data_IF_935432335340
#
_entry.id   IF_935432335340
#
_cell.length_a   1.000
_cell.length_b   1.000
_cell.length_c   1.000
_cell.angle_alpha   90.00
_cell.angle_beta   90.00
_cell.angle_gamma   90.00
#
_symmetry.space_group_name_H-M   'P 1'
#
loop_
_entity.id
_entity.type
_entity.pdbx_description
1 polymer ?
#
# COMPACT_ATOMS: atom_id res chain seq x y z
N UNK A 1 -26.12 27.04 -10.29
CA UNK A 1 -24.94 26.58 -9.56
C UNK A 1 -24.05 25.45 -9.98
N UNK A 2 -22.96 26.41 -10.76
CA UNK A 2 -22.24 25.06 -10.65
C UNK A 2 -21.69 24.26 -10.13
N UNK A 3 -21.77 23.18 -10.54
CA UNK A 3 -21.23 22.02 -9.45
C UNK A 3 -19.96 21.78 -8.90
N UNK A 4 -19.45 21.67 -7.95
CA UNK A 4 -18.21 21.62 -6.74
C UNK A 4 -17.29 21.33 -8.11
N UNK A 5 -17.75 20.30 -8.42
CA UNK A 5 -16.82 19.49 -9.86
C UNK A 5 -15.98 20.59 -10.44
N UNK A 6 -16.83 21.88 -11.22
CA UNK A 6 -16.16 22.86 -11.86
C UNK A 6 -16.14 23.73 -11.34
N UNK A 7 -16.36 24.12 -9.74
CA UNK A 7 -15.48 24.41 -8.96
C UNK A 7 -13.65 24.67 -8.69
N UNK A 8 -14.16 23.25 -8.45
CA UNK A 8 -12.47 22.49 -8.35
C UNK A 8 -11.69 22.76 -9.80
N UNK A 9 -12.61 22.36 -10.92
CA UNK A 9 -11.50 22.18 -12.27
C UNK A 9 -11.29 23.76 -12.84
N UNK A 10 -12.22 24.81 -12.33
CA UNK A 10 -11.51 26.28 -12.48
C UNK A 10 -10.43 26.48 -11.69
N UNK A 11 -10.33 26.31 -10.61
CA UNK A 11 -9.16 26.51 -9.14
C UNK A 11 -8.09 25.89 -10.48
N UNK A 12 -8.19 24.18 -10.41
CA UNK A 12 -7.25 23.96 -10.75
C UNK A 12 -6.38 24.35 -12.64
N UNK A 13 -7.70 24.92 -12.91
CA UNK A 13 -7.08 25.51 -14.60
C UNK A 13 -6.21 26.71 -14.49
N UNK A 14 -7.04 27.83 -13.30
CA UNK A 14 -6.44 28.92 -12.43
C UNK A 14 -4.85 28.96 -11.67
N UNK A 15 -4.58 27.93 -11.43
CA UNK A 15 -3.26 27.08 -11.05
C UNK A 15 -3.75 27.63 -9.58
N UNK A 16 -4.66 27.57 -9.05
CA UNK A 16 -5.16 27.72 -7.52
C UNK A 16 -4.86 26.40 -6.79
N UNK A 17 -3.92 25.91 -6.31
CA UNK A 17 -3.77 24.22 -6.25
C UNK A 17 -3.49 24.43 -4.48
N UNK A 18 -3.51 25.35 -3.93
CA UNK A 18 -3.86 25.55 -2.41
C UNK A 18 -5.18 25.48 -2.07
N UNK A 19 -6.00 26.24 -2.87
CA UNK A 19 -7.34 26.47 -2.84
C UNK A 19 -8.14 25.54 -3.08
N UNK A 20 -7.59 24.74 -4.19
CA UNK A 20 -8.37 23.58 -5.00
C UNK A 20 -8.01 22.55 -3.91
N UNK A 21 -7.10 22.41 -3.27
CA UNK A 21 -6.64 21.06 -2.26
C UNK A 21 -7.35 21.17 -0.77
N UNK A 22 -7.69 22.44 -0.58
CA UNK A 22 -8.56 22.74 0.48
C UNK A 22 -10.05 22.52 0.21
N UNK A 23 -10.78 23.18 -0.91
CA UNK A 23 -12.21 22.72 -1.36
C UNK A 23 -12.01 21.17 -1.08
N UNK A 24 -11.17 20.15 -1.69
CA UNK A 24 -11.00 18.93 -2.55
C UNK A 24 -11.67 18.39 -0.39
N UNK A 25 -10.53 18.64 0.29
CA UNK A 25 -10.90 18.47 1.63
C UNK A 25 -11.85 18.21 2.31
N UNK A 26 -12.56 19.25 2.01
CA UNK A 26 -13.72 19.86 3.12
C UNK A 26 -14.90 19.52 2.31
N UNK A 27 -14.92 19.30 1.05
CA UNK A 27 -16.43 19.18 0.02
C UNK A 27 -16.20 18.06 -0.93
N UNK A 28 -15.26 16.74 -0.23
CA UNK A 28 -15.19 15.83 -0.88
C UNK A 28 -16.08 14.75 -1.24
N UNK A 29 -17.31 15.07 -0.34
CA UNK A 29 -18.54 14.16 -0.29
C UNK A 29 -19.18 15.47 -1.65
N UNK A 30 -19.29 16.18 -1.73
CA UNK A 30 -20.19 16.73 -2.77
C UNK A 30 -19.03 16.72 -3.99
N UNK A 31 -18.08 16.40 -3.96
CA UNK A 31 -17.01 16.33 -5.22
C UNK A 31 -17.44 14.96 -5.72
N UNK A 32 -17.50 14.39 -4.59
CA UNK A 32 -17.69 12.59 -4.86
C UNK A 32 -19.90 12.00 -5.12
N UNK A 33 -20.17 12.72 -5.14
CA UNK A 33 -21.98 12.69 -5.46
C UNK A 33 -22.13 13.31 -6.64
N UNK A 34 -21.54 12.11 -7.60
CA UNK A 34 -21.85 12.41 -9.18
C UNK A 34 -22.78 11.06 -9.97
N UNK A 35 -23.57 11.43 -10.79
CA UNK A 35 -24.06 10.81 -11.38
C UNK A 35 -23.46 9.81 -12.79
N UNK A 36 -23.71 9.19 -12.77
CA UNK A 36 -23.26 8.31 -14.19
C UNK A 36 -22.54 8.37 -15.40
N UNK A 37 -23.96 9.75 -16.00
CA UNK A 37 -23.77 10.57 -16.80
C UNK A 37 -22.73 11.31 -16.98
N UNK A 38 -22.56 12.02 -15.77
CA UNK A 38 -21.46 13.25 -15.34
C UNK A 38 -20.03 12.66 -15.17
N UNK A 39 -19.75 11.11 -14.73
CA UNK A 39 -18.85 10.52 -14.69
C UNK A 39 -17.96 10.31 -16.11
N UNK A 40 -18.89 10.00 -16.47
CA UNK A 40 -18.75 9.74 -18.03
C UNK A 40 -18.40 10.87 -19.16
N UNK A 41 -18.66 11.96 -18.52
CA UNK A 41 -18.80 13.12 -19.49
C UNK A 41 -17.21 14.36 -19.11
N UNK A 42 -17.28 13.80 -17.69
CA UNK A 42 -15.85 14.21 -16.86
C UNK A 42 -14.95 13.72 -17.35
N UNK A 43 -14.67 12.46 -17.05
CA UNK A 43 -13.40 11.69 -17.89
C UNK A 43 -13.23 11.71 -19.80
N UNK A 44 -14.02 12.21 -20.35
CA UNK A 44 -14.64 12.49 -21.85
C UNK A 44 -13.93 13.82 -22.00
N UNK A 45 -14.43 14.89 -21.21
CA UNK A 45 -13.66 16.40 -21.39
C UNK A 45 -12.44 16.67 -20.95
N UNK A 46 -12.01 15.67 -19.38
CA UNK A 46 -10.65 16.67 -19.20
C UNK A 46 -9.44 15.48 -19.26
N UNK A 47 -8.08 15.50 -19.20
CA UNK A 47 -6.90 14.59 -19.37
C UNK A 47 -6.96 14.21 -17.52
N UNK A 48 -5.98 13.08 -17.11
CA UNK A 48 -5.78 12.85 -16.22
C UNK A 48 -4.18 14.00 -15.62
N UNK A 49 -3.38 14.49 -16.48
CA UNK A 49 -2.55 14.96 -16.20
C UNK A 49 -2.62 16.58 -15.67
N UNK A 50 -3.79 17.28 -16.58
CA UNK A 50 -4.45 18.57 -15.93
C UNK A 50 -5.66 18.47 -14.80
N UNK A 51 -6.21 17.33 -14.54
CA UNK A 51 -7.18 17.52 -13.68
C UNK A 51 -7.02 16.39 -13.00
N UNK A 52 -6.11 15.86 -12.32
CA UNK A 52 -5.82 14.94 -11.61
C UNK A 52 -6.45 14.28 -10.55
N UNK A 53 -7.17 15.74 -9.90
CA UNK A 53 -7.99 15.91 -8.44
C UNK A 53 -9.44 15.27 -9.04
N UNK A 54 -10.12 15.74 -10.13
CA UNK A 54 -11.69 15.03 -10.65
C UNK A 54 -11.42 13.75 -11.27
N UNK A 55 -10.19 13.13 -12.03
CA UNK A 55 -10.58 12.05 -12.22
C UNK A 55 -9.70 11.35 -10.75
N UNK A 56 -9.35 11.34 -9.45
CA UNK A 56 -9.38 11.07 -8.51
C UNK A 56 -10.82 11.11 -7.76
N UNK A 57 -11.60 11.60 -7.96
CA UNK A 57 -13.21 12.04 -7.14
C UNK A 57 -13.96 10.83 -8.06
N UNK A 58 -13.81 11.11 -9.41
CA UNK A 58 -14.41 9.83 -10.57
C UNK A 58 -14.33 8.50 -10.15
N UNK A 59 -12.61 7.69 -9.90
CA UNK A 59 -12.12 6.44 -9.63
C UNK A 59 -12.38 6.20 -8.28
N UNK A 60 -12.31 7.54 -7.22
CA UNK A 60 -12.98 6.51 -5.69
C UNK A 60 -14.12 6.70 -5.81
N UNK A 61 -15.38 6.95 -6.89
CA UNK A 61 -17.29 6.65 -6.74
C UNK A 61 -17.10 5.07 -7.50
N UNK A 62 -15.96 5.17 -8.46
CA UNK A 62 -15.85 3.73 -9.28
C UNK A 62 -15.75 2.52 -8.43
N UNK A 63 -14.42 3.03 -7.97
CA UNK A 63 -14.29 1.97 -7.75
C UNK A 63 -14.91 0.83 -6.11
N UNK A 64 -15.63 1.76 -5.87
CA UNK A 64 -16.47 1.57 -4.77
C UNK A 64 -17.93 0.73 -5.02
N UNK A 65 -17.89 0.90 -6.22
CA UNK A 65 -19.32 -0.01 -6.79
C UNK A 65 -18.96 -0.91 -6.62
N UNK A 66 -20.44 -1.56 -6.53
CA UNK A 66 -20.58 -3.34 -5.63
C UNK A 66 -20.36 -4.55 -6.66
N UNK A 67 -20.28 -3.71 -8.15
CA UNK A 67 -20.05 -4.63 -9.26
C UNK A 67 -19.38 -3.79 -10.34
N UNK A 68 -18.21 -3.95 -10.32
CA UNK A 68 -16.78 -3.32 -10.69
C UNK A 68 -16.91 -3.98 -12.18
N UNK A 69 -16.86 -3.29 -13.38
CA UNK A 69 -16.37 -4.18 -14.67
C UNK A 69 -15.24 -4.16 -14.72
N UNK A 70 -14.00 -4.60 -14.48
CA UNK A 70 -12.72 -4.64 -14.81
C UNK A 70 -11.89 -4.52 -16.35
N UNK A 71 -13.12 -4.71 -17.03
CA UNK A 71 -12.30 -4.25 -18.65
C UNK A 71 -12.60 -3.32 -18.92
N UNK A 72 -13.43 -2.41 -18.61
CA UNK A 72 -13.69 -0.74 -18.29
C UNK A 72 -12.70 -0.03 -16.91
N UNK A 73 -13.02 -0.58 -16.52
CA UNK A 73 -12.08 0.15 -15.20
C UNK A 73 -10.40 -0.19 -15.06
N UNK A 74 -10.01 -1.17 -15.36
CA UNK A 74 -8.63 -1.65 -15.59
C UNK A 74 -7.69 -0.59 -16.80
N UNK A 75 -8.45 0.00 -18.35
CA UNK A 75 -7.73 1.05 -18.57
C UNK A 75 -8.00 2.41 -18.33
N UNK A 76 -9.02 2.65 -17.08
CA UNK A 76 -8.90 3.77 -16.97
C UNK A 76 -8.45 4.14 -15.67
N UNK A 77 -8.39 3.53 -14.57
CA UNK A 77 -6.88 3.40 -13.79
C UNK A 77 -5.38 3.53 -14.53
N UNK A 78 -5.68 2.57 -15.29
CA UNK A 78 -3.86 2.99 -16.18
C UNK A 78 -3.74 3.73 -16.64
N UNK A 79 -4.80 4.67 -17.21
CA UNK A 79 -4.59 6.16 -18.11
C UNK A 79 -4.07 7.36 -16.94
N UNK A 80 -4.93 7.02 -15.51
CA UNK A 80 -4.40 7.52 -14.38
C UNK A 80 -3.55 7.70 -14.15
N UNK A 81 -3.06 6.22 -13.61
CA UNK A 81 -1.62 6.05 -13.19
C UNK A 81 -0.49 6.40 -13.88
N UNK A 82 -0.64 6.33 -14.77
CA UNK A 82 0.42 6.87 -16.39
C UNK A 82 0.56 7.91 -16.63
N UNK A 83 -0.30 9.38 -16.13
CA UNK A 83 -0.56 10.36 -16.39
C UNK A 83 -0.87 11.42 -15.35
N UNK A 84 -0.97 11.12 -13.80
CA UNK A 84 -1.79 12.32 -13.15
C UNK A 84 -0.45 12.97 -12.89
N UNK A 85 -0.67 14.11 -12.48
CA UNK A 85 0.02 15.35 -11.69
C UNK A 85 0.44 15.00 -10.49
N UNK A 86 1.59 14.01 -9.73
CA UNK A 86 1.98 14.46 -8.73
C UNK A 86 1.83 15.19 -7.62
N UNK A 87 1.97 16.70 -8.12
CA UNK A 87 1.54 17.53 -6.84
C UNK A 87 0.00 17.62 -6.74
N UNK A 88 -0.82 17.46 -8.18
CA UNK A 88 -2.37 17.70 -7.61
C UNK A 88 -2.52 16.10 -6.42
N UNK A 89 -1.95 15.48 -7.04
CA UNK A 89 -2.34 14.10 -5.87
C UNK A 89 -1.69 14.28 -4.52
N UNK A 90 -0.86 14.76 -4.14
CA UNK A 90 -0.68 15.28 -2.87
C UNK A 90 -1.46 16.61 -2.21
N UNK A 91 -2.29 16.76 -3.05
CA UNK A 91 -3.37 18.14 -2.48
C UNK A 91 -4.17 17.17 -1.55
N UNK A 92 -4.35 15.54 -1.97
CA UNK A 92 -5.57 15.11 -1.01
C UNK A 92 -4.62 13.59 -1.03
N UNK A 93 -3.84 13.79 -0.48
CA UNK A 93 -3.08 11.97 -0.31
C UNK A 93 -3.85 11.23 0.40
N UNK A 94 -4.98 11.48 1.48
CA UNK A 94 -5.84 10.40 2.08
C UNK A 94 -6.60 9.71 0.84
N UNK A 95 -7.44 10.48 0.18
CA UNK A 95 -8.37 9.69 -1.13
C UNK A 95 -7.13 9.00 -2.18
N UNK A 96 -6.14 9.74 -2.54
CA UNK A 96 -5.68 9.28 -3.38
C UNK A 96 -4.69 7.52 -3.21
N UNK A 97 -4.52 7.32 -1.61
CA UNK A 97 -4.05 6.48 -1.21
C UNK A 97 -5.01 5.38 -1.19
N UNK A 98 -6.41 6.14 -0.76
CA UNK A 98 -7.62 4.93 -0.28
C UNK A 98 -8.41 4.72 -1.53
N UNK A 99 -8.55 5.23 -2.76
CA UNK A 99 -8.19 4.75 -4.16
C UNK A 99 -7.43 3.65 -4.60
N UNK A 100 -6.03 3.79 -4.00
CA UNK A 100 -5.59 2.59 -4.57
C UNK A 100 -5.07 1.49 -3.49
N UNK A 101 -5.75 1.32 -2.25
CA UNK A 101 -6.03 0.71 -1.23
C UNK A 101 -6.83 0.02 -1.74
N UNK A 102 -8.46 0.52 -1.69
CA UNK A 102 -9.71 0.01 -2.30
C UNK A 102 -9.53 -0.49 -4.01
N UNK A 103 -8.89 -0.26 -4.70
CA UNK A 103 -8.56 -0.86 -6.19
C UNK A 103 -7.75 -2.46 -5.75
N UNK A 104 -6.70 -2.54 -4.32
CA UNK A 104 -6.05 -3.12 -4.62
C UNK A 104 -6.65 -4.57 -3.71
N UNK A 105 -7.23 -3.89 -3.05
CA UNK A 105 -8.15 -5.20 -2.02
C UNK A 105 -9.17 -5.83 -2.50
N UNK A 106 -10.00 -4.86 -3.80
CA UNK A 106 -10.83 -5.31 -4.40
C UNK A 106 -10.38 -6.34 -5.80
N UNK A 107 -9.19 -6.22 -6.52
CA UNK A 107 -8.30 -7.41 -7.20
C UNK A 107 -8.01 -8.48 -6.20
N UNK A 108 -7.74 -8.47 -5.30
CA UNK A 108 -7.17 -9.61 -4.24
C UNK A 108 -8.35 -10.23 -4.05
N UNK A 109 -9.68 -9.79 -3.43
CA UNK A 109 -11.09 -10.50 -3.01
C UNK A 109 -11.36 -11.10 -4.53
N UNK A 110 -11.05 -10.28 -5.39
CA UNK A 110 -11.50 -11.17 -6.82
C UNK A 110 -10.98 -11.86 -7.33
N UNK A 111 -9.45 -12.40 -7.02
CA UNK A 111 -8.46 -12.83 -7.09
C UNK A 111 -7.79 -12.89 -8.75
N UNK A 112 -7.63 -11.30 -8.87
CA UNK A 112 -7.64 -10.80 -10.07
C UNK A 112 -6.41 -9.93 -9.70
N UNK A 113 -5.24 -10.13 -8.95
CA UNK A 113 -4.27 -9.44 -8.74
C UNK A 113 -3.52 -8.93 -9.78
N UNK A 114 -3.29 -9.56 -10.82
CA UNK A 114 -2.33 -9.66 -11.80
C UNK A 114 -2.71 -8.36 -13.18
N UNK A 115 -4.06 -7.59 -12.87
CA UNK A 115 -4.41 -6.93 -13.46
C UNK A 115 -4.06 -5.43 -12.77
N UNK A 116 -3.88 -5.18 -11.67
CA UNK A 116 -3.43 -3.78 -11.01
C UNK A 116 -2.31 -4.11 -10.83
N UNK A 117 -1.33 -5.04 -11.46
CA UNK A 117 0.51 -4.68 -10.74
C UNK A 117 1.07 -3.72 -11.83
N UNK A 118 0.43 -3.34 -13.12
CA UNK A 118 0.98 -2.29 -13.88
C UNK A 118 0.89 -0.74 -13.60
N UNK A 119 -0.70 -0.85 -13.38
CA UNK A 119 -1.20 0.67 -12.98
C UNK A 119 -0.78 0.79 -11.37
N UNK A 120 -0.57 0.01 -10.42
CA UNK A 120 -0.23 0.38 -8.87
C UNK A 120 1.36 0.94 -8.88
N UNK A 121 2.09 0.30 -10.05
CA UNK A 121 4.00 0.26 -10.49
C UNK A 121 3.98 1.63 -11.13
N UNK A 122 2.95 2.14 -12.17
CA UNK A 122 2.95 3.26 -12.40
C UNK A 122 3.15 4.41 -11.21
N UNK A 123 1.75 4.04 -10.51
CA UNK A 123 1.91 5.13 -9.34
C UNK A 123 3.16 5.05 -7.95
N UNK A 124 3.77 3.90 -8.17
CA UNK A 124 5.06 3.78 -6.93
C UNK A 124 5.82 4.37 -7.60
N UNK A 125 5.90 4.53 -8.78
CA UNK A 125 7.25 5.27 -9.59
C UNK A 125 6.99 6.58 -9.27
N UNK A 126 5.96 7.59 -9.57
CA UNK A 126 5.49 8.50 -9.81
C UNK A 126 4.86 9.62 -8.92
N UNK A 127 4.43 8.65 -7.71
CA UNK A 127 3.70 9.55 -6.40
C UNK A 127 4.61 10.01 -5.45
N UNK A 128 6.18 9.23 -4.89
CA UNK A 128 6.88 9.47 -4.00
C UNK A 128 7.28 10.66 -4.92
N UNK A 129 7.91 11.82 -3.76
CA UNK A 129 8.41 12.82 -3.88
C UNK A 129 9.68 12.84 -4.43
N UNK A 130 10.42 11.62 -3.83
CA UNK A 130 11.64 11.57 -4.29
C UNK A 130 11.83 9.84 -4.34
N UNK A 131 13.14 9.11 -4.56
CA UNK A 131 12.95 7.58 -5.03
C UNK A 131 13.29 6.73 -3.24
N UNK A 132 14.13 7.72 -2.33
CA UNK A 132 14.26 7.40 -1.13
C UNK A 132 13.05 7.39 -0.43
N UNK A 133 12.08 7.93 -0.84
CA UNK A 133 10.61 8.14 0.08
C UNK A 133 9.49 6.70 0.14
N UNK A 134 8.96 6.06 1.01
CA UNK A 134 8.71 5.35 1.54
C UNK A 134 6.79 5.94 1.43
N UNK A 135 6.31 5.42 0.70
CA UNK A 135 4.81 5.50 0.28
C UNK A 135 3.69 4.18 1.11
N UNK A 136 2.62 4.83 1.76
CA UNK A 136 1.79 3.55 1.87
C UNK A 136 1.15 3.10 0.66
N UNK A 137 1.40 3.36 -0.66
CA UNK A 137 0.96 2.43 -1.82
C UNK A 137 2.34 1.30 -2.39
N UNK A 138 3.48 1.53 -1.66
CA UNK A 138 4.05 0.73 -1.59
C UNK A 138 4.17 -0.74 -1.44
N UNK A 139 3.28 -0.94 -0.22
CA UNK A 139 2.37 -2.15 0.41
C UNK A 139 1.44 -2.84 -0.52
N UNK A 140 0.56 -1.99 -1.05
CA UNK A 140 -0.21 -2.73 -2.10
C UNK A 140 0.64 -3.24 -3.44
N UNK A 141 1.89 -2.72 -3.94
CA UNK A 141 2.46 -3.33 -5.01
C UNK A 141 2.76 -4.73 -4.51
N UNK A 142 3.38 -5.11 -3.58
CA UNK A 142 3.79 -5.92 -2.92
C UNK A 142 2.63 -7.21 -2.73
N UNK A 143 1.76 -6.43 -2.21
CA UNK A 143 0.72 -7.45 -2.24
C UNK A 143 -0.23 -7.60 -3.36
N UNK A 144 -0.36 -7.07 -4.40
CA UNK A 144 -1.14 -7.61 -5.84
C UNK A 144 0.18 -8.79 -6.08
N UNK A 145 1.62 -8.51 -6.32
CA UNK A 145 2.65 -8.94 -6.82
C UNK A 145 2.73 -10.59 -5.91
N UNK A 146 2.61 -10.60 -4.44
CA UNK A 146 2.02 -11.99 -4.06
C UNK A 146 0.90 -12.85 -4.15
N UNK A 147 -0.22 -11.70 -4.16
CA UNK A 147 -1.55 -12.66 -4.53
C UNK A 147 -1.47 -13.06 -5.97
N UNK A 148 -0.94 -12.52 -7.39
CA UNK A 148 -1.16 -12.76 -8.54
C UNK A 148 0.47 -13.94 -8.43
N UNK A 149 1.32 -14.04 -7.48
CA UNK A 149 2.56 -14.86 -7.73
C UNK A 149 3.52 -14.35 -8.40
N UNK A 150 3.68 -13.32 -9.06
CA UNK A 150 4.54 -12.83 -10.05
C UNK A 150 5.49 -11.49 -9.18
N UNK A 151 6.09 -12.46 -8.95
CA UNK A 151 6.64 -11.78 -7.46
C UNK A 151 8.05 -10.24 -8.18
N UNK A 152 8.65 -10.69 -9.44
CA UNK A 152 9.71 -9.89 -10.17
C UNK A 152 9.13 -8.39 -10.65
N UNK A 153 8.07 -7.78 -10.60
CA UNK A 153 7.81 -6.16 -9.99
C UNK A 153 7.55 -5.90 -9.06
N UNK A 154 7.67 -6.15 -8.20
CA UNK A 154 7.85 -5.33 -6.47
C UNK A 154 9.54 -5.35 -6.31
N UNK A 155 10.35 -6.13 -6.70
CA UNK A 155 11.87 -6.51 -6.50
C UNK A 155 12.49 -5.34 -6.22
N UNK A 156 12.64 -4.44 -7.27
CA UNK A 156 13.68 -3.33 -7.25
C UNK A 156 13.61 -2.17 -6.31
N UNK A 157 11.50 -2.56 -6.10
CA UNK A 157 11.23 -1.17 -4.69
C UNK A 157 11.48 -1.77 -3.50
N UNK A 158 11.49 -3.18 -2.88
CA UNK A 158 12.26 -4.06 -2.32
C UNK A 158 13.61 -3.95 -1.64
N UNK A 159 14.19 -3.95 -3.17
CA UNK A 159 15.84 -4.00 -2.77
C UNK A 159 16.03 -1.98 -2.33
N UNK A 160 15.56 -1.18 -2.69
CA UNK A 160 15.45 0.16 -2.72
C UNK A 160 15.78 0.48 -1.01
N UNK A 161 16.77 1.33 -0.41
CA UNK A 161 16.89 1.78 0.86
C UNK A 161 16.45 3.10 0.65
N UNK A 162 15.14 3.04 1.99
CA UNK A 162 14.29 3.99 2.10
C UNK A 162 14.74 5.16 3.23
N UNK A 163 14.75 6.10 3.03
CA UNK A 163 15.36 7.37 4.01
C UNK A 163 14.15 7.81 4.53
N UNK A 164 13.31 7.82 4.19
CA UNK A 164 12.20 9.35 4.78
C UNK A 164 10.88 7.95 4.46
N UNK A 165 9.89 8.53 5.28
CA UNK A 165 8.40 8.04 5.44
C UNK A 165 7.59 9.38 4.69
N UNK A 166 6.80 9.20 3.73
CA UNK A 166 5.92 10.44 3.37
C UNK A 166 4.94 10.00 4.41
N UNK A 167 4.86 11.27 5.20
CA UNK A 167 4.13 11.38 6.45
C UNK A 167 3.41 12.95 6.30
N UNK A 168 2.33 12.81 5.18
CA UNK A 168 1.77 14.17 4.50
C UNK A 168 0.88 14.58 5.63
N UNK A 169 1.31 15.14 7.01
CA UNK A 169 0.05 15.99 7.12
C UNK A 169 -1.13 15.69 7.98
N UNK A 170 -1.45 14.75 7.75
CA UNK A 170 -3.06 13.71 8.37
C UNK A 170 -1.96 12.14 8.48
N UNK A 171 -2.98 11.61 9.36
CA UNK A 171 -2.49 10.41 10.00
C UNK A 171 -2.23 9.41 8.61
N UNK A 172 -0.60 9.06 8.97
CA UNK A 172 0.61 7.89 8.22
C UNK A 172 -0.11 6.74 9.21
N UNK A 173 -1.03 5.67 8.37
CA UNK A 173 -1.22 4.87 9.00
C UNK A 173 -0.06 3.70 9.28
N UNK A 174 0.57 3.96 10.08
CA UNK A 174 1.65 2.79 10.39
C UNK A 174 1.18 1.38 9.98
N UNK A 175 0.28 1.39 10.06
CA UNK A 175 -0.58 -0.37 9.20
C UNK A 175 0.71 -0.77 8.13
N UNK A 176 0.88 0.66 6.79
CA UNK A 176 1.24 0.50 5.60
C UNK A 176 2.66 0.25 5.64
N UNK A 177 3.44 0.81 6.23
CA UNK A 177 4.64 0.37 6.70
C UNK A 177 5.00 -1.28 7.27
N UNK A 178 4.23 -1.52 8.39
CA UNK A 178 4.03 -3.16 8.94
C UNK A 178 3.64 -3.68 8.17
N UNK A 179 3.00 -3.36 7.16
CA UNK A 179 2.59 -4.41 5.67
C UNK A 179 3.94 -4.60 5.00
N UNK A 180 4.27 -3.10 4.32
CA UNK A 180 5.29 -3.46 3.53
C UNK A 180 6.17 -4.11 3.98
N UNK A 181 7.23 -3.88 5.35
CA UNK A 181 8.04 -4.93 5.71
C UNK A 181 7.49 -6.46 5.89
N UNK A 182 6.48 -6.68 6.11
CA UNK A 182 5.65 -7.97 6.27
C UNK A 182 5.26 -8.32 4.52
N UNK A 183 5.02 -7.86 3.76
CA UNK A 183 5.06 -8.82 2.65
C UNK A 183 6.20 -8.60 1.73
N UNK A 184 7.13 -7.64 2.14
CA UNK A 184 8.77 -8.18 1.27
C UNK A 184 9.35 -9.13 2.23
N UNK A 185 8.83 -9.32 3.22
CA UNK A 185 9.98 -10.86 4.12
C UNK A 185 9.07 -12.13 3.23
N UNK A 186 7.83 -12.37 3.02
CA UNK A 186 7.19 -13.08 2.40
C UNK A 186 7.66 -13.19 1.38
N UNK A 187 7.68 -11.68 0.30
CA UNK A 187 8.47 -11.70 -1.40
C UNK A 187 9.64 -12.66 -1.00
N UNK A 188 10.87 -12.25 -0.23
CA UNK A 188 12.53 -13.24 -0.31
C UNK A 188 12.17 -14.43 0.09
N UNK A 189 11.21 -14.97 1.66
CA UNK A 189 10.78 -16.02 2.17
C UNK A 189 10.67 -16.62 0.58
N UNK A 190 9.68 -16.82 -0.46
CA UNK A 190 9.00 -17.16 -1.59
C UNK A 190 10.46 -17.23 -2.52
N UNK A 191 11.19 -16.54 -2.74
CA UNK A 191 12.65 -16.68 -3.23
C UNK A 191 14.00 -17.10 -2.71
N UNK A 192 13.26 -17.86 -1.50
CA UNK A 192 14.79 -18.33 -0.69
C UNK A 192 15.59 -17.54 -0.66
N UNK A 193 15.51 -16.31 -0.73
CA UNK A 193 16.23 -15.52 0.23
C UNK A 193 16.29 -15.06 1.61
N UNK A 194 16.44 -16.17 2.28
CA UNK A 194 15.98 -16.22 3.44
C UNK A 194 16.85 -15.06 4.62
N UNK A 195 18.20 -14.33 3.94
CA UNK A 195 18.71 -13.32 4.57
C UNK A 195 18.23 -12.26 4.39
N UNK A 196 17.41 -11.91 3.54
CA UNK A 196 16.72 -10.74 3.15
C UNK A 196 15.16 -10.50 3.63
N UNK A 197 14.54 -11.93 3.64
CA UNK A 197 13.32 -12.35 4.51
C UNK A 197 13.41 -11.78 6.00
N UNK A 198 14.58 -12.41 6.98
CA UNK A 198 14.60 -12.30 8.12
C UNK A 198 14.79 -10.89 8.39
N UNK A 199 15.76 -10.08 7.61
CA UNK A 199 15.83 -8.38 7.96
C UNK A 199 14.52 -7.60 8.09
N UNK A 200 13.49 -7.90 6.88
CA UNK A 200 12.40 -7.44 6.56
C UNK A 200 11.14 -8.02 7.82
N UNK A 201 11.33 -9.38 8.32
CA UNK A 201 10.40 -9.02 9.17
C UNK A 201 10.82 -8.98 10.86
N UNK A 202 12.47 -8.59 11.02
CA UNK A 202 12.73 -8.11 12.12
C UNK A 202 12.55 -6.60 11.70
N UNK A 203 12.49 -6.07 11.20
CA UNK A 203 12.07 -4.84 10.51
C UNK A 203 10.63 -4.32 10.54
N UNK A 204 9.65 -5.40 10.21
CA UNK A 204 8.55 -5.54 11.02
C UNK A 204 7.93 -5.31 12.07
N UNK A 205 8.79 -5.98 12.98
CA UNK A 205 8.84 -6.10 14.23
C UNK A 205 9.38 -5.10 15.38
N UNK A 206 10.45 -4.43 14.42
CA UNK A 206 10.54 -2.81 15.11
C UNK A 206 10.18 -1.80 14.92
N UNK A 207 9.49 -2.03 14.25
CA UNK A 207 8.03 -0.80 13.96
C UNK A 207 7.39 -0.06 15.39
N UNK A 208 7.72 1.32 15.94
CA UNK A 208 6.79 1.47 17.26
C UNK A 208 5.00 1.37 16.68
N UNK A 209 4.77 0.47 17.87
CA UNK A 209 3.56 0.55 18.02
C UNK A 209 2.81 0.51 19.48
N UNK A 210 2.03 1.05 19.63
CA UNK A 210 1.10 0.83 20.88
C UNK A 210 0.62 0.08 21.21
N UNK A 211 -0.19 -0.95 20.32
CA UNK A 211 -0.73 -1.92 20.35
C UNK A 211 -0.12 -2.81 18.78
N UNK A 212 -0.04 -4.23 19.58
CA UNK A 212 0.17 -5.21 18.81
C UNK A 212 -0.43 -5.34 17.67
N UNK A 213 -0.44 -5.46 16.00
CA UNK A 213 -1.40 -6.09 15.03
C UNK A 213 -0.76 -7.71 14.84
N UNK A 214 -2.14 -7.89 14.13
CA UNK A 214 -2.38 -9.17 13.69
C UNK A 214 -0.76 -9.40 12.95
N UNK A 215 -0.67 -8.55 12.02
CA UNK A 215 0.47 -8.24 10.78
C UNK A 215 1.83 -8.82 11.30
N UNK A 216 2.03 -8.24 12.53
CA UNK A 216 3.53 -8.30 13.46
C UNK A 216 3.46 -9.47 14.16
N UNK A 217 2.02 -10.18 14.40
CA UNK A 217 2.30 -11.13 15.11
C UNK A 217 2.46 -12.56 13.73
N UNK A 218 1.82 -12.72 12.70
CA UNK A 218 1.98 -13.31 11.52
C UNK A 218 3.68 -13.25 11.19
N UNK A 219 4.05 -11.97 11.46
CA UNK A 219 5.50 -11.96 10.94
C UNK A 219 6.12 -12.36 11.90
N UNK A 220 6.32 -12.48 12.92
CA UNK A 220 6.93 -13.27 14.10
C UNK A 220 7.03 -15.06 14.04
N UNK A 221 5.79 -14.97 13.77
CA UNK A 221 5.48 -16.63 13.57
C UNK A 221 6.65 -17.18 11.91
N UNK A 222 6.20 -16.25 11.03
CA UNK A 222 7.17 -16.30 9.72
C UNK A 222 8.45 -16.50 10.25
N UNK A 223 9.35 -15.26 11.05
CA UNK A 223 10.66 -15.01 11.53
C UNK A 223 10.90 -16.27 12.31
N UNK A 224 10.14 -16.69 12.90
CA UNK A 224 10.72 -18.29 13.95
C UNK A 224 11.40 -19.41 12.65
N UNK A 225 10.16 -19.69 11.57
CA UNK A 225 10.11 -20.74 10.59
C UNK A 225 11.11 -20.37 9.97
N UNK A 226 11.48 -18.97 9.17
CA UNK A 226 12.64 -18.75 8.51
C UNK A 226 13.95 -18.58 9.16
N UNK A 227 14.25 -18.52 10.54
CA UNK A 227 15.24 -18.96 11.09
C UNK A 227 15.35 -20.37 11.24
N UNK A 228 14.54 -21.26 11.65
CA UNK A 228 14.78 -22.59 11.60
C UNK A 228 15.52 -22.89 10.40
N UNK A 229 14.62 -22.87 9.10
CA UNK A 229 14.77 -23.14 7.72
C UNK A 229 16.42 -22.43 7.08
N UNK A 230 17.04 -21.30 7.74
CA UNK A 230 18.19 -20.58 7.78
C UNK A 230 19.27 -20.82 8.46
N UNK A 231 19.23 -21.03 9.48
CA UNK A 231 20.28 -21.26 10.51
C UNK A 231 19.86 -22.75 11.49
N UNK A 232 18.88 -23.57 11.12
CA UNK A 232 18.51 -24.53 12.39
C UNK A 232 18.31 -24.16 13.88
N UNK A 233 18.35 -22.86 13.93
CA UNK A 233 18.22 -22.15 14.78
C UNK A 233 17.31 -21.16 15.15
N UNK A 234 16.61 -20.72 16.58
CA UNK A 234 15.91 -18.86 16.59
C UNK A 234 17.57 -18.65 17.14
N UNK A 235 17.25 -17.62 15.70
CA UNK A 235 18.01 -16.33 16.39
C UNK A 235 17.44 -15.17 17.08
N UNK A 236 18.01 -14.68 18.25
CA UNK A 236 17.64 -13.39 18.82
C UNK A 236 16.89 -12.29 18.14
N UNK A 237 15.90 -11.75 18.62
CA UNK A 237 15.54 -10.35 17.94
C UNK A 237 16.74 -9.43 18.68
N UNK A 238 17.01 -8.22 17.79
CA UNK A 238 17.39 -7.12 18.23
C UNK A 238 16.47 -6.30 19.02
N UNK A 239 17.32 -5.98 20.49
CA UNK A 239 16.67 -5.07 21.94
C UNK A 239 15.48 -4.35 21.44
N UNK A 240 15.45 -3.93 20.61
CA UNK A 240 14.56 -2.84 19.84
C UNK A 240 13.17 -3.44 19.23
N UNK A 241 13.51 -4.76 19.21
CA UNK A 241 12.08 -5.33 19.02
C UNK A 241 11.09 -5.87 20.08
N UNK A 242 10.27 -4.41 20.80
CA UNK A 242 9.78 -4.68 21.82
C UNK A 242 9.67 -5.44 22.71
N UNK A 243 9.90 -5.14 23.79
CA UNK A 243 9.79 -6.02 25.15
C UNK A 243 8.09 -6.47 24.89
N UNK A 244 7.17 -5.65 24.17
CA UNK A 244 6.01 -5.83 23.93
C UNK A 244 6.00 -7.69 23.35
N UNK A 245 6.32 -7.73 21.96
CA UNK A 245 6.92 -9.28 21.22
C UNK A 245 6.94 -9.96 22.46
N UNK A 246 7.83 -9.77 22.97
CA UNK A 246 8.15 -10.97 24.48
C UNK A 246 6.79 -11.09 25.08
N UNK A 247 5.95 -10.02 26.07
CA UNK A 247 5.46 -10.13 26.88
C UNK A 247 4.04 -11.23 25.94
N UNK A 248 3.81 -10.59 24.48
CA UNK A 248 2.32 -10.49 23.97
C UNK A 248 2.59 -11.85 23.23
N UNK A 249 3.57 -12.26 22.50
CA UNK A 249 3.90 -13.41 21.32
C UNK A 249 4.27 -14.21 22.44
N UNK A 250 4.91 -14.51 23.54
CA UNK A 250 4.81 -15.58 23.91
C UNK A 250 3.58 -16.75 23.82
N UNK A 251 2.75 -16.23 24.20
CA UNK A 251 1.29 -17.01 24.33
C UNK A 251 0.86 -17.73 22.75
N UNK A 252 0.26 -16.65 22.32
CA UNK A 252 -0.17 -16.81 20.87
C UNK A 252 0.91 -17.40 20.04
N UNK A 253 2.41 -17.87 19.96
CA UNK A 253 3.34 -18.79 19.23
C UNK A 253 4.52 -20.14 19.93
N UNK A 254 3.31 -19.95 21.32
CA UNK A 254 4.09 -21.23 21.91
C UNK A 254 3.97 -22.40 21.26
N UNK A 255 3.30 -22.79 20.05
CA UNK A 255 3.83 -24.08 19.39
C UNK A 255 5.03 -24.03 18.35
N UNK A 256 4.90 -22.47 18.19
CA UNK A 256 6.49 -21.65 17.13
C UNK A 256 7.44 -22.38 17.80
N UNK A 257 7.59 -22.01 19.28
CA UNK A 257 8.66 -21.99 20.25
C UNK A 257 9.31 -23.10 20.25
N UNK A 258 8.29 -24.42 20.46
CA UNK A 258 8.26 -25.78 21.33
C UNK A 258 9.09 -26.37 19.87
N UNK A 259 8.19 -25.89 18.56
CA UNK A 259 8.93 -26.61 17.12
C UNK A 259 10.82 -25.81 17.58
N UNK A 260 11.27 -25.16 17.75
CA UNK A 260 12.36 -24.31 17.73
C UNK A 260 12.78 -25.09 18.80
N UNK A 261 12.42 -25.42 20.05
CA UNK A 261 13.04 -26.28 20.79
C UNK A 261 13.33 -27.25 20.19
N UNK A 262 12.83 -28.29 19.71
CA UNK A 262 12.68 -29.54 19.47
C UNK A 262 13.59 -29.79 18.29
N UNK A 263 13.50 -28.55 17.35
CA UNK A 263 14.61 -28.47 16.20
C UNK A 263 15.86 -28.48 16.45
N UNK A 264 16.10 -27.82 17.66
CA UNK A 264 17.69 -27.49 18.10
C UNK A 264 18.32 -28.90 19.04
N UNK A 265 17.21 -29.76 19.78
CA UNK A 265 17.27 -30.82 20.44
C UNK A 265 17.46 -32.07 19.53
N UNK A 266 17.42 -31.95 18.16
CA UNK A 266 17.67 -33.01 17.57
C UNK A 266 16.29 -34.08 17.33
N UNK A 267 15.22 -33.98 18.21
CA UNK A 267 14.21 -35.10 18.36
C UNK A 267 13.44 -34.80 16.90
N UNK A 268 13.99 -35.72 16.17
CA UNK A 268 12.75 -36.16 14.91
C UNK A 268 11.27 -36.94 15.20
#
# INVERSE_FOLDING_TARGET
MATKVEELMKLVSEGKLEEAGKLAREEWGQITSLDSTQRESLLASCAPADQSLVWLAVLSVEVKQPLIDWSVFIPLITNFSENFSPEQARLHPQAFCDLIHQFTENLCVNRKAILGINSVRSVVQRYPPNEHTLTAVHSDLIQLCLAAKCLKPCLPYLARNYTELLTEKSQFDSKYVVLYFYYGGMTYTCLHDYLRALQLFTMCLCVPAIAVSAVMLAAYKKYILVCLLKYNKMIQLPKCASHLVERVFKSPCGHYLELAKAYATGDH
#
